data_IF_448621396734
#
_entry.id   IF_448621396734
#
_cell.length_a   1.000
_cell.length_b   1.000
_cell.length_c   1.000
_cell.angle_alpha   90.00
_cell.angle_beta   90.00
_cell.angle_gamma   90.00
#
_symmetry.space_group_name_H-M   'P 1'
#
loop_
_entity.id
_entity.type
_entity.pdbx_description
1 polymer ?
#
# COMPACT_ATOMS: atom_id res chain seq x y z
N UNK A 1 11.75 14.88 4.97
CA UNK A 1 13.02 13.72 4.87
C UNK A 1 11.72 12.70 4.88
N UNK A 2 12.59 11.56 3.83
CA UNK A 2 11.54 10.14 4.07
C UNK A 2 12.85 9.17 4.15
N UNK A 3 12.52 8.60 5.12
CA UNK A 3 13.80 7.20 5.00
C UNK A 3 12.64 6.28 4.94
N UNK A 4 13.84 5.11 3.93
CA UNK A 4 13.16 3.72 3.41
C UNK A 4 14.17 2.71 4.09
N UNK A 5 13.40 2.19 4.94
CA UNK A 5 13.98 0.45 5.46
C UNK A 5 14.23 -0.24 4.02
N UNK A 6 14.80 -1.21 4.22
CA UNK A 6 15.17 -2.16 3.00
C UNK A 6 14.12 -3.40 3.33
N UNK A 7 13.83 -4.09 2.46
CA UNK A 7 12.75 -5.31 2.82
C UNK A 7 12.68 -6.56 3.71
N UNK A 8 13.99 -6.71 3.40
CA UNK A 8 15.15 -7.94 4.60
C UNK A 8 15.15 -7.55 6.04
N UNK A 9 14.38 -8.50 6.86
CA UNK A 9 15.04 -8.34 8.51
C UNK A 9 15.05 -9.10 8.94
N UNK A 10 15.53 -9.16 10.32
CA UNK A 10 15.25 -10.43 11.35
C UNK A 10 14.14 -10.15 12.33
N UNK A 11 13.92 -10.48 13.42
CA UNK A 11 13.28 -10.49 14.40
C UNK A 11 13.12 -8.86 15.24
N UNK A 12 14.35 -8.01 14.90
CA UNK A 12 14.42 -6.81 14.92
C UNK A 12 13.84 -5.59 14.18
N UNK A 13 12.86 -6.07 13.19
CA UNK A 13 12.25 -5.87 12.24
C UNK A 13 12.57 -4.83 11.63
N UNK A 14 12.36 -3.49 10.70
CA UNK A 14 12.34 -2.86 9.86
C UNK A 14 14.13 -2.00 10.39
N UNK A 15 15.30 -2.61 9.11
CA UNK A 15 16.46 -1.86 8.76
C UNK A 15 16.86 -1.20 7.90
N UNK A 16 17.37 0.39 8.29
CA UNK A 16 18.12 1.06 7.04
C UNK A 16 19.37 0.49 5.98
N UNK A 17 19.02 -0.86 5.98
CA UNK A 17 20.22 -1.38 5.25
C UNK A 17 20.65 -0.99 3.64
N UNK A 18 19.74 -0.52 3.32
CA UNK A 18 19.97 0.18 1.73
C UNK A 18 20.66 1.97 1.50
N UNK A 19 20.91 2.28 2.82
CA UNK A 19 21.29 3.50 3.08
C UNK A 19 23.11 3.49 3.54
N UNK A 20 23.57 4.55 2.94
CA UNK A 20 25.56 4.40 3.47
C UNK A 20 25.44 3.87 5.11
N UNK A 21 26.23 3.26 5.42
CA UNK A 21 26.96 2.71 6.50
C UNK A 21 25.50 2.01 7.58
N UNK A 22 24.35 1.24 6.59
CA UNK A 22 23.42 1.02 7.45
C UNK A 22 22.49 1.17 7.89
N UNK A 23 22.36 3.38 7.92
CA UNK A 23 21.52 3.63 8.86
C UNK A 23 20.87 4.90 8.14
N UNK A 24 19.56 5.28 8.91
CA UNK A 24 19.08 6.25 7.87
C UNK A 24 20.18 7.82 8.12
N UNK A 25 19.70 8.26 6.59
CA UNK A 25 20.82 9.66 6.61
C UNK A 25 20.51 10.91 7.78
N UNK A 26 19.37 10.62 8.52
CA UNK A 26 18.68 11.93 9.30
C UNK A 26 19.32 11.81 10.76
N UNK A 27 18.34 10.43 10.95
CA UNK A 27 18.45 9.62 12.42
C UNK A 27 19.66 9.32 13.05
N UNK A 28 20.04 8.78 12.04
CA UNK A 28 21.57 7.72 12.24
C UNK A 28 21.22 6.46 12.71
N UNK A 29 20.09 5.83 13.04
CA UNK A 29 19.88 4.63 13.31
C UNK A 29 20.29 3.85 12.74
N UNK A 30 20.28 2.31 12.36
CA UNK A 30 20.41 1.47 11.76
C UNK A 30 18.82 0.49 11.80
N UNK A 31 18.14 0.47 13.05
CA UNK A 31 17.24 -0.19 13.16
C UNK A 31 16.25 0.64 13.90
N UNK A 32 14.43 0.71 13.12
CA UNK A 32 13.48 1.40 13.23
C UNK A 32 13.23 1.13 15.00
N UNK A 33 13.40 0.26 15.46
CA UNK A 33 13.28 0.23 16.97
C UNK A 33 13.98 0.68 18.36
N UNK A 34 15.13 1.45 17.18
CA UNK A 34 16.08 2.47 18.34
C UNK A 34 14.68 3.53 18.21
N UNK A 35 14.39 4.20 17.33
CA UNK A 35 13.32 5.00 17.30
C UNK A 35 11.65 5.07 18.49
N UNK A 36 11.19 3.59 18.25
CA UNK A 36 10.58 3.30 19.36
C UNK A 36 10.99 3.68 20.76
N UNK A 37 12.29 2.93 21.22
CA UNK A 37 12.87 2.63 22.35
C UNK A 37 13.38 3.99 22.69
N UNK A 38 13.46 4.83 21.58
CA UNK A 38 13.75 6.38 22.42
C UNK A 38 12.83 7.17 22.68
N UNK A 39 11.21 6.96 21.99
CA UNK A 39 9.69 7.33 22.75
C UNK A 39 9.76 6.80 24.10
N UNK A 40 9.84 5.27 24.11
CA UNK A 40 9.51 4.38 25.49
C UNK A 40 10.82 3.60 25.69
N UNK A 41 11.70 3.65 26.54
CA UNK A 41 12.45 2.65 27.00
C UNK A 41 11.88 0.99 27.15
N UNK A 42 10.51 0.68 27.61
CA UNK A 42 10.25 -0.72 28.12
C UNK A 42 9.17 -0.95 26.57
N UNK A 43 9.25 -0.54 25.75
CA UNK A 43 8.72 -0.98 24.65
C UNK A 43 8.63 -2.49 24.22
N UNK A 44 7.68 -3.32 24.39
CA UNK A 44 7.53 -4.81 23.86
C UNK A 44 6.78 -4.86 22.78
N UNK A 45 6.02 -3.87 22.11
CA UNK A 45 5.41 -4.13 21.00
C UNK A 45 5.92 -4.01 19.82
N UNK A 46 5.33 -4.58 18.77
CA UNK A 46 5.62 -4.94 17.07
C UNK A 46 6.08 -3.51 16.60
N UNK A 47 7.14 -3.63 16.17
CA UNK A 47 8.09 -2.30 15.45
C UNK A 47 7.14 -2.15 14.06
N UNK A 48 6.43 -1.44 13.74
CA UNK A 48 6.24 -1.43 12.54
C UNK A 48 6.40 -0.32 12.05
N UNK A 49 6.06 -0.48 10.42
CA UNK A 49 5.64 1.28 9.29
C UNK A 49 4.56 1.25 9.25
N UNK A 50 3.92 2.21 8.90
CA UNK A 50 4.95 3.65 8.33
C UNK A 50 4.79 3.83 10.15
N UNK A 51 5.60 4.98 10.55
CA UNK A 51 6.09 5.63 11.58
C UNK A 51 6.44 7.09 11.06
N UNK A 52 6.20 7.51 12.33
CA UNK A 52 6.34 9.92 12.13
C UNK A 52 7.37 9.47 13.39
N UNK A 53 8.51 10.07 12.77
CA UNK A 53 9.59 9.94 14.13
C UNK A 53 10.19 11.50 14.06
N UNK A 54 9.65 12.13 15.13
CA UNK A 54 10.15 13.78 15.60
C UNK A 54 12.13 13.47 15.38
N UNK A 55 12.40 14.10 14.34
CA UNK A 55 13.58 14.51 14.26
C UNK A 55 14.88 14.89 15.62
N UNK A 56 14.44 16.09 15.70
CA UNK A 56 15.23 16.62 17.14
C UNK A 56 15.05 15.78 18.44
N UNK A 57 14.54 14.72 18.46
CA UNK A 57 14.45 13.96 19.48
C UNK A 57 14.28 12.19 19.38
N UNK A 58 14.63 12.13 18.13
CA UNK A 58 14.66 10.60 17.43
C UNK A 58 13.66 10.13 18.04
N UNK A 59 12.46 10.34 18.82
CA UNK A 59 11.34 9.57 19.08
C UNK A 59 9.90 9.64 17.91
N UNK A 60 9.83 8.21 17.93
CA UNK A 60 8.22 7.77 16.90
C UNK A 60 7.40 8.57 18.08
N UNK A 61 6.67 9.07 17.19
CA UNK A 61 5.11 10.01 17.55
C UNK A 61 4.25 9.56 17.26
N UNK A 62 4.06 7.94 15.81
CA UNK A 62 2.72 7.70 15.53
C UNK A 62 3.23 6.95 14.84
N UNK A 63 2.61 5.55 14.65
CA UNK A 63 2.55 4.26 13.71
C UNK A 63 0.64 4.06 13.34
N UNK A 64 0.17 4.64 14.15
CA UNK A 64 -1.47 4.77 13.51
C UNK A 64 -1.58 5.29 11.83
N UNK A 65 -1.73 4.11 11.25
CA UNK A 65 -1.57 4.00 9.74
C UNK A 65 -2.73 4.76 9.22
N UNK A 66 -3.79 4.17 10.23
CA UNK A 66 -5.35 4.59 9.46
C UNK A 66 -5.33 6.06 9.92
N UNK A 67 -4.86 6.99 11.17
CA UNK A 67 -5.31 8.50 11.09
C UNK A 67 -4.03 9.28 10.56
N UNK A 68 -2.78 8.99 10.30
CA UNK A 68 -1.89 9.33 9.57
C UNK A 68 -2.09 9.78 8.23
N UNK A 69 -2.68 9.00 7.49
CA UNK A 69 -3.15 9.22 5.83
C UNK A 69 -4.34 10.41 5.79
N UNK A 70 -5.42 10.67 7.08
CA UNK A 70 -6.15 11.37 7.28
C UNK A 70 -5.79 12.68 7.77
N UNK A 71 -4.67 12.31 8.76
CA UNK A 71 -3.84 13.79 9.41
C UNK A 71 -3.12 14.65 8.11
N UNK A 72 -2.68 13.53 7.39
CA UNK A 72 -1.88 14.41 6.31
C UNK A 72 -2.78 14.82 4.76
N UNK A 73 -4.27 14.61 5.02
CA UNK A 73 -5.02 15.03 4.60
C UNK A 73 -5.86 16.45 5.06
N UNK A 74 -5.61 16.57 6.53
CA UNK A 74 -6.22 17.44 6.99
C UNK A 74 -5.42 18.48 7.94
N UNK A 75 -4.73 18.03 8.49
CA UNK A 75 -4.05 18.67 9.82
C UNK A 75 -3.00 19.50 8.93
N UNK A 76 -2.34 18.55 8.22
CA UNK A 76 -1.27 19.23 7.18
C UNK A 76 -1.41 20.54 5.77
N UNK A 77 -2.85 20.29 5.60
CA UNK A 77 -3.78 21.34 4.33
C UNK A 77 -3.05 22.43 4.36
N UNK A 78 -2.38 23.17 5.32
CA UNK A 78 -1.56 24.77 5.54
C UNK A 78 -0.57 24.22 4.35
N UNK A 79 0.40 23.09 4.86
CA UNK A 79 1.76 22.88 3.83
C UNK A 79 1.39 22.08 2.10
N UNK A 80 0.53 21.72 2.20
CA UNK A 80 -0.22 21.09 0.77
C UNK A 80 0.26 22.27 -0.52
N UNK A 81 0.66 21.11 -1.57
CA UNK A 81 1.23 22.21 -2.64
C UNK A 81 0.17 23.06 -3.43
N UNK A 82 0.54 23.68 -4.32
CA UNK A 82 -1.18 24.16 -4.49
C UNK A 82 -2.11 23.01 -5.94
N UNK A 83 -2.88 23.28 -5.93
CA UNK A 83 -3.01 21.64 -6.89
C UNK A 83 -4.03 20.83 -6.19
N UNK A 84 -2.87 20.40 -4.90
CA UNK A 84 -3.23 19.44 -4.62
C UNK A 84 -4.88 18.59 -4.18
N UNK A 85 -5.03 17.58 -4.52
CA UNK A 85 -6.49 17.07 -4.49
C UNK A 85 -6.90 17.16 -2.89
N UNK A 86 -8.61 17.00 -2.98
CA UNK A 86 -9.29 16.52 -1.39
C UNK A 86 -9.21 15.34 -1.46
N UNK A 87 -8.36 14.55 -0.57
CA UNK A 87 -8.83 13.04 -0.58
C UNK A 87 -9.80 12.38 0.17
N UNK A 88 -10.07 13.61 1.19
CA UNK A 88 -10.93 12.74 2.05
C UNK A 88 -12.26 14.15 2.23
N UNK A 89 -12.84 14.65 1.09
CA UNK A 89 -13.45 15.99 1.58
C UNK A 89 -14.84 15.34 2.50
N UNK A 90 -15.40 16.68 3.08
CA UNK A 90 -16.66 16.31 4.03
C UNK A 90 -17.50 15.62 3.72
N UNK A 91 -17.86 15.57 2.28
CA UNK A 91 -19.29 15.63 1.71
C UNK A 91 -19.20 13.81 1.65
N UNK A 92 -18.33 13.28 1.58
CA UNK A 92 -17.91 12.12 1.27
C UNK A 92 -17.62 11.03 2.27
N UNK A 93 -17.14 11.82 3.22
CA UNK A 93 -16.33 10.95 4.69
C UNK A 93 -17.54 9.82 4.89
N UNK A 94 -18.69 9.66 5.21
CA UNK A 94 -19.32 8.84 5.24
C UNK A 94 -19.37 7.59 4.62
N UNK A 95 -19.33 7.80 2.97
CA UNK A 95 -19.35 6.60 1.93
C UNK A 95 -17.81 6.29 2.09
N UNK A 96 -16.62 7.11 1.93
CA UNK A 96 -15.56 6.60 2.24
C UNK A 96 -15.14 5.77 3.50
N UNK A 97 -15.37 6.04 4.69
CA UNK A 97 -15.53 5.40 6.11
C UNK A 97 -15.94 4.04 5.58
N UNK A 98 -16.98 4.12 5.38
CA UNK A 98 -17.87 2.84 5.09
C UNK A 98 -17.13 1.58 4.10
N UNK A 99 -16.56 2.50 2.58
CA UNK A 99 -16.00 1.82 1.74
C UNK A 99 -14.91 0.87 2.33
N UNK A 100 -14.09 2.09 3.05
CA UNK A 100 -12.52 1.50 3.29
C UNK A 100 -12.85 0.50 5.03
N UNK A 101 -13.89 0.25 5.50
CA UNK A 101 -14.09 -0.25 6.89
C UNK A 101 -14.50 -1.97 5.73
N UNK A 102 -14.91 -1.74 4.56
CA UNK A 102 -15.16 -3.01 3.88
C UNK A 102 -14.03 -3.66 3.21
N UNK A 103 -13.03 -2.47 2.65
CA UNK A 103 -12.07 -2.88 1.86
C UNK A 103 -11.26 -3.67 2.82
N UNK A 104 -10.56 -2.91 3.98
CA UNK A 104 -9.88 -3.29 5.27
C UNK A 104 -9.83 -4.89 5.73
N UNK A 105 -11.65 -4.91 6.19
CA UNK A 105 -11.63 -6.04 6.74
C UNK A 105 -11.71 -7.23 5.76
N UNK A 106 -12.15 -7.03 4.41
CA UNK A 106 -12.67 -8.20 3.45
C UNK A 106 -11.02 -8.64 2.50
N UNK A 107 -10.22 -7.31 2.43
CA UNK A 107 -9.32 -7.20 1.12
C UNK A 107 -7.97 -6.68 2.01
N UNK A 108 -8.02 -5.67 2.16
CA UNK A 108 -6.67 -5.36 2.61
C UNK A 108 -5.87 -6.33 4.09
N UNK A 109 -6.92 -6.74 4.64
CA UNK A 109 -6.43 -7.61 6.08
C UNK A 109 -6.65 -8.96 5.54
N UNK A 110 -7.35 -9.11 4.77
CA UNK A 110 -8.66 -10.50 3.92
C UNK A 110 -7.00 -11.57 2.95
N UNK A 111 -6.83 -10.86 2.44
CA UNK A 111 -4.92 -11.74 1.98
C UNK A 111 -4.10 -11.86 2.92
N UNK A 112 -4.00 -11.19 4.20
CA UNK A 112 -3.26 -11.65 5.53
C UNK A 112 -3.95 -12.72 6.13
N UNK A 113 -5.35 -12.90 6.30
CA UNK A 113 -5.67 -13.78 6.84
C UNK A 113 -5.29 -15.21 6.33
N UNK A 114 -6.05 -15.59 4.35
CA UNK A 114 -5.99 -16.29 3.56
C UNK A 114 -4.48 -16.96 3.92
N UNK A 115 -3.42 -15.99 3.71
CA UNK A 115 -2.05 -16.79 3.68
C UNK A 115 -1.58 -16.49 5.41
N UNK A 116 -1.67 -16.50 6.19
CA UNK A 116 -1.46 -16.92 7.49
C UNK A 116 -2.06 -17.79 7.98
N UNK A 117 -3.24 -18.58 7.66
CA UNK A 117 -4.46 -19.46 8.05
C UNK A 117 -3.86 -20.83 8.34
N UNK A 118 -3.58 -21.23 9.93
CA UNK A 118 -2.95 -22.78 10.14
C UNK A 118 -4.22 -23.75 10.15
N UNK A 119 -5.43 -23.21 9.54
CA UNK A 119 -6.41 -24.44 9.19
C UNK A 119 -6.98 -23.71 7.95
N UNK A 120 -7.54 -24.85 7.32
CA UNK A 120 -8.01 -25.24 6.09
C UNK A 120 -9.09 -24.46 5.91
N UNK A 121 -10.00 -24.69 7.14
CA UNK A 121 -11.58 -23.69 7.53
C UNK A 121 -11.37 -22.59 7.71
N UNK A 122 -10.40 -21.84 7.94
CA UNK A 122 -10.14 -20.59 8.22
C UNK A 122 -9.77 -19.80 7.15
N UNK A 123 -8.41 -20.87 6.20
CA UNK A 123 -8.08 -20.00 4.66
C UNK A 123 -9.78 -19.87 3.46
N UNK A 124 -10.36 -20.87 3.45
CA UNK A 124 -11.52 -20.84 2.82
C UNK A 124 -12.55 -19.72 3.58
N UNK A 125 -12.68 -19.64 4.41
CA UNK A 125 -13.50 -18.38 4.89
C UNK A 125 -13.25 -17.17 4.34
N UNK A 126 -11.33 -17.36 4.62
CA UNK A 126 -10.60 -15.55 4.19
C UNK A 126 -10.65 -15.58 2.54
N UNK A 127 -10.84 -16.85 1.82
CA UNK A 127 -10.49 -16.67 0.20
C UNK A 127 -11.71 -16.70 -0.48
N UNK A 128 -13.00 -17.11 0.10
CA UNK A 128 -14.44 -16.67 0.26
C UNK A 128 -14.98 -15.20 0.24
N UNK A 129 -14.35 -15.23 1.36
CA UNK A 129 -14.65 -13.56 1.91
C UNK A 129 -14.10 -12.33 1.22
N UNK A 130 -12.80 -12.58 0.62
CA UNK A 130 -12.05 -12.07 -0.24
C UNK A 130 -12.34 -11.71 -1.66
N UNK A 131 -12.37 -12.86 -1.68
CA UNK A 131 -13.05 -12.83 -3.61
C UNK A 131 -14.71 -12.55 -4.06
N UNK A 132 -15.29 -12.61 -2.92
CA UNK A 132 -16.91 -11.94 -3.00
C UNK A 132 -16.86 -10.17 -2.68
N UNK A 133 -15.83 -10.38 -1.61
CA UNK A 133 -15.99 -8.21 -1.80
C UNK A 133 -15.03 -7.81 -2.97
N UNK A 134 -14.02 -9.01 -3.63
CA UNK A 134 -13.48 -7.82 -5.01
C UNK A 134 -14.38 -8.08 -6.46
N UNK A 135 -16.18 -8.77 -5.48
CA UNK A 135 -16.64 -9.23 -7.41
C UNK A 135 -18.16 -7.77 -6.63
N UNK A 136 -18.04 -7.82 -5.67
CA UNK A 136 -19.00 -6.96 -5.52
C UNK A 136 -18.07 -5.39 -5.55
N UNK A 137 -16.82 -5.01 -5.62
CA UNK A 137 -15.79 -4.16 -6.12
C UNK A 137 -15.73 -4.03 -7.51
N UNK A 138 -16.00 -4.84 -8.51
CA UNK A 138 -15.65 -4.79 -9.60
C UNK A 138 -17.06 -4.54 -10.06
N UNK A 139 -18.57 -4.99 -9.44
CA UNK A 139 -19.22 -4.32 -10.18
C UNK A 139 -20.01 -2.84 -9.90
N UNK A 140 -19.25 -2.64 -8.40
CA UNK A 140 -19.04 -0.73 -8.11
C UNK A 140 -18.53 -0.36 -9.49
N UNK A 141 -17.12 -0.61 -9.43
CA UNK A 141 -16.63 -0.20 -10.75
C UNK A 141 -16.91 -0.27 -11.89
N UNK A 142 -17.91 -1.23 -12.60
CA UNK A 142 -17.93 -1.10 -13.78
C UNK A 142 -18.86 -0.10 -14.55
N UNK A 143 -19.37 0.61 -13.65
CA UNK A 143 -19.77 2.24 -13.75
C UNK A 143 -19.53 3.09 -13.05
N UNK A 144 -18.33 3.52 -12.36
CA UNK A 144 -17.54 4.09 -12.03
C UNK A 144 -16.51 4.27 -11.76
N UNK A 145 -15.78 5.57 -12.31
CA UNK A 145 -14.04 5.64 -12.41
C UNK A 145 -13.24 5.53 -11.22
N UNK A 146 -13.43 5.89 -10.34
CA UNK A 146 -13.24 5.82 -8.63
C UNK A 146 -14.41 5.29 -7.91
N UNK A 147 -13.93 5.20 -6.73
CA UNK A 147 -14.55 4.41 -5.56
C UNK A 147 -15.65 5.21 -4.79
N UNK A 148 -15.44 6.42 -5.00
CA UNK A 148 -16.15 7.45 -4.14
C UNK A 148 -16.48 8.44 -5.07
N UNK A 149 -17.43 9.18 -5.71
CA UNK A 149 -17.46 10.23 -6.51
C UNK A 149 -17.33 10.12 -7.67
N UNK A 150 -16.69 11.41 -7.94
CA UNK A 150 -15.97 11.60 -9.49
C UNK A 150 -14.09 11.54 -9.88
N UNK A 151 -13.66 11.23 -8.18
CA UNK A 151 -12.07 12.09 -8.22
C UNK A 151 -11.97 10.63 -7.56
N UNK A 152 -10.41 10.85 -7.31
CA UNK A 152 -9.38 9.64 -6.58
C UNK A 152 -9.51 10.11 -4.65
N UNK A 153 -9.85 9.37 -4.06
CA UNK A 153 -9.60 9.65 -2.55
C UNK A 153 -9.18 8.78 -1.88
N UNK A 154 -9.16 8.78 -0.46
CA UNK A 154 -9.05 7.55 0.28
C UNK A 154 -8.69 6.19 0.27
N UNK A 155 -10.09 6.29 0.11
CA UNK A 155 -10.57 4.82 -0.52
C UNK A 155 -9.92 4.15 -1.75
N UNK A 156 -9.45 4.79 -2.72
CA UNK A 156 -8.74 4.60 -3.80
C UNK A 156 -7.68 3.90 -3.82
N UNK A 157 -6.37 4.51 -2.36
CA UNK A 157 -5.18 4.65 -2.60
C UNK A 157 -5.52 3.25 -1.47
N UNK A 158 -5.93 2.75 -0.49
CA UNK A 158 -6.36 2.06 0.62
C UNK A 158 -6.45 0.70 -0.29
N UNK A 159 -7.43 0.85 -1.17
CA UNK A 159 -7.50 -0.45 -2.28
C UNK A 159 -6.33 -0.87 -3.01
N UNK A 160 -5.97 0.50 -3.70
CA UNK A 160 -4.55 0.16 -4.58
C UNK A 160 -3.24 -0.66 -4.35
N UNK A 161 -3.36 -0.20 -2.98
CA UNK A 161 -1.83 -0.67 -2.46
C UNK A 161 -1.86 -2.21 -1.66
N UNK A 162 -3.42 -2.92 -2.03
CA UNK A 162 -3.27 -4.57 -1.75
C UNK A 162 -3.17 -4.81 -3.50
N UNK A 163 -4.04 -4.27 -4.24
CA UNK A 163 -4.01 -4.61 -5.55
C UNK A 163 -2.71 -4.80 -6.24
N UNK A 164 -1.64 -3.67 -6.02
CA UNK A 164 -0.75 -3.78 -7.14
C UNK A 164 0.27 -4.65 -6.26
N UNK A 165 -0.18 -5.47 -5.17
CA UNK A 165 0.94 -6.33 -4.62
C UNK A 165 0.08 -7.79 -4.79
N UNK A 166 -0.97 -7.80 -5.22
CA UNK A 166 -2.16 -9.36 -5.69
C UNK A 166 -1.16 -10.29 -6.72
N UNK A 167 -0.88 -10.03 -8.23
CA UNK A 167 -0.42 -10.94 -8.29
C UNK A 167 1.15 -10.73 -8.22
N UNK A 168 2.27 -10.05 -7.79
CA UNK A 168 3.33 -10.56 -7.79
C UNK A 168 4.21 -11.48 -6.19
N UNK A 169 2.98 -11.52 -4.88
CA UNK A 169 2.53 -11.81 -3.98
C UNK A 169 1.54 -12.56 -3.74
N UNK A 170 0.28 -11.97 -3.69
CA UNK A 170 -1.21 -12.30 -2.65
C UNK A 170 -1.70 -13.60 -3.47
N UNK A 171 -1.71 -13.10 -4.53
CA UNK A 171 -2.17 -14.80 -5.69
C UNK A 171 -0.95 -16.08 -5.40
N UNK A 172 0.26 -16.17 -5.36
CA UNK A 172 0.87 -17.51 -4.68
C UNK A 172 0.90 -17.41 -3.86
N UNK A 173 1.82 -16.33 -3.05
CA UNK A 173 2.17 -16.68 -1.44
C UNK A 173 1.35 -16.82 -0.46
N UNK A 174 0.31 -16.09 -0.57
CA UNK A 174 -1.14 -16.06 0.68
C UNK A 174 -2.41 -16.98 -0.39
N UNK A 175 -1.51 -17.47 -1.16
CA UNK A 175 -2.73 -18.64 -1.78
C UNK A 175 -4.24 -18.11 -2.23
N UNK A 176 -4.10 -16.38 -2.42
CA UNK A 176 -5.48 -15.82 -3.38
C UNK A 176 -5.63 -15.98 -4.31
N UNK A 177 -6.04 -17.39 -4.85
CA UNK A 177 -5.88 -17.51 -6.50
C UNK A 177 -7.24 -18.77 -6.95
N UNK A 178 -8.28 -17.63 -6.90
CA UNK A 178 -9.47 -18.18 -7.78
C UNK A 178 -8.99 -17.10 -9.04
N UNK A 179 -8.45 -16.14 -9.48
CA UNK A 179 -7.67 -15.86 -10.58
C UNK A 179 -6.66 -14.51 -9.93
N UNK A 180 -5.89 -14.43 -11.35
CA UNK A 180 -5.01 -13.31 -11.50
C UNK A 180 -5.81 -11.62 -11.27
N UNK A 181 -5.09 -10.52 -10.53
CA UNK A 181 -5.69 -9.74 -10.60
C UNK A 181 -5.77 -9.31 -12.19
N UNK A 182 -4.78 -9.69 -12.92
CA UNK A 182 -4.80 -9.39 -14.69
C UNK A 182 -6.01 -10.01 -15.11
N UNK A 183 -6.69 -11.21 -14.93
CA UNK A 183 -7.67 -11.98 -14.89
C UNK A 183 -9.18 -11.48 -14.54
N UNK A 184 -8.70 -10.27 -13.74
CA UNK A 184 -10.08 -9.23 -13.53
C UNK A 184 -10.71 -8.22 -14.32
N UNK A 185 -11.26 -7.97 -15.37
CA UNK A 185 -10.87 -7.31 -16.34
C UNK A 185 -11.22 -5.66 -15.47
N UNK A 186 -12.60 -5.74 -15.18
CA UNK A 186 -12.32 -3.90 -14.45
C UNK A 186 -11.44 -3.85 -13.24
N UNK A 187 -11.39 -4.48 -12.56
CA UNK A 187 -10.33 -3.95 -11.25
C UNK A 187 -8.81 -4.28 -11.87
N UNK A 188 -8.55 -4.84 -12.69
CA UNK A 188 -7.50 -4.45 -13.89
C UNK A 188 -7.28 -3.21 -14.80
N UNK A 189 -8.32 -2.93 -15.14
CA UNK A 189 -8.36 -1.54 -15.46
C UNK A 189 -7.81 -0.22 -14.75
N UNK A 190 -9.03 -0.45 -13.11
CA UNK A 190 -8.89 0.25 -12.43
C UNK A 190 -7.66 0.30 -11.57
N UNK A 191 -7.06 -0.78 -11.25
CA UNK A 191 -5.36 -0.66 -10.51
C UNK A 191 -4.50 -0.21 -11.95
N UNK A 192 -4.50 -0.24 -13.00
CA UNK A 192 -3.49 0.29 -14.08
C UNK A 192 -4.00 1.96 -14.22
N UNK A 193 -5.10 2.50 -14.56
CA UNK A 193 -5.59 4.02 -14.10
C UNK A 193 -5.04 4.54 -13.13
N UNK A 194 -5.16 3.58 -11.76
CA UNK A 194 -4.16 4.64 -10.63
C UNK A 194 -2.49 4.16 -10.73
N UNK A 195 -2.23 2.99 -11.33
CA UNK A 195 -0.93 2.47 -11.19
C UNK A 195 -0.07 3.77 -11.92
N UNK A 196 -0.85 4.34 -13.63
CA UNK A 196 0.04 5.20 -14.45
C UNK A 196 -0.45 6.53 -13.93
N UNK A 197 -1.34 6.75 -13.00
CA UNK A 197 -1.41 8.07 -12.19
C UNK A 197 -0.46 8.45 -11.63
N UNK A 198 0.41 10.18 -11.55
CA UNK A 198 1.61 10.23 -10.67
C UNK A 198 0.89 10.18 -9.52
N UNK A 199 2.22 9.93 -8.67
CA UNK A 199 2.27 9.63 -7.02
C UNK A 199 1.59 7.75 -6.90
N UNK A 200 1.68 7.56 -7.59
CA UNK A 200 1.24 5.90 -7.48
C UNK A 200 2.09 4.51 -8.46
N UNK A 201 2.23 4.79 -9.77
CA UNK A 201 3.08 3.62 -9.62
C UNK A 201 4.89 4.05 -9.60
N UNK A 202 4.63 5.37 -9.80
CA UNK A 202 5.99 5.61 -8.86
C UNK A 202 6.54 5.34 -7.90
N UNK A 203 5.64 5.03 -7.18
CA UNK A 203 6.40 4.82 -5.77
C UNK A 203 6.58 3.31 -5.56
N UNK A 204 6.30 2.37 -6.43
CA UNK A 204 6.18 1.07 -6.56
C UNK A 204 7.49 0.48 -7.23
N UNK A 205 8.23 -0.42 -5.99
CA UNK A 205 9.32 -1.20 -6.23
C UNK A 205 8.85 -2.82 -5.69
N UNK A 206 8.89 -3.66 -7.52
CA UNK A 206 8.30 -4.92 -7.25
C UNK A 206 8.98 -5.37 -6.82
N UNK A 207 10.51 -5.33 -6.79
CA UNK A 207 11.67 -6.30 -6.01
C UNK A 207 11.53 -6.19 -5.02
N UNK A 208 11.89 -5.04 -4.06
CA UNK A 208 11.88 -4.79 -2.82
C UNK A 208 10.24 -5.62 -2.59
N UNK A 209 9.00 -5.48 -3.03
CA UNK A 209 7.78 -6.26 -2.45
C UNK A 209 7.86 -7.39 -2.13
N UNK A 210 8.32 -8.31 -3.76
CA UNK A 210 8.51 -9.80 -3.20
C UNK A 210 9.82 -9.86 -2.05
N UNK A 211 10.88 -9.32 -2.47
CA UNK A 211 12.30 -9.52 -1.49
C UNK A 211 10.90 -9.82 -0.32
N UNK A 212 10.75 -8.93 0.11
CA UNK A 212 10.00 -9.21 1.40
C UNK A 212 8.97 -10.17 2.09
N UNK A 213 8.26 -10.38 0.85
CA UNK A 213 7.27 -11.08 1.51
C UNK A 213 7.72 -12.68 1.34
N UNK A 214 8.78 -12.87 -0.11
CA UNK A 214 8.98 -14.01 0.03
C UNK A 214 10.74 -14.53 1.35
N UNK A 215 11.22 -13.29 1.60
CA UNK A 215 12.38 -13.85 2.19
C UNK A 215 12.11 -13.45 3.45
N UNK A 216 11.49 -13.17 4.39
CA UNK A 216 10.84 -12.51 5.72
C UNK A 216 10.36 -14.08 5.83
N UNK A 217 8.83 -14.16 5.16
CA UNK A 217 7.65 -14.89 5.64
C UNK A 217 8.53 -16.66 5.53
N UNK A 218 9.01 -16.69 6.73
CA UNK A 218 10.09 -18.04 6.43
C UNK A 218 8.74 -19.29 7.26
N UNK A 219 8.17 -19.35 7.54
CA UNK A 219 6.90 -20.44 7.90
C UNK A 219 5.91 -20.42 7.21
N UNK A 220 6.27 -19.34 5.95
CA UNK A 220 5.17 -19.50 4.84
C UNK A 220 6.41 -20.21 3.36
N UNK A 221 7.28 -19.68 3.09
CA UNK A 221 8.31 -19.85 2.34
C UNK A 221 9.66 -20.54 3.22
N UNK A 222 9.58 -21.48 3.86
CA UNK A 222 10.85 -21.79 4.15
C UNK A 222 12.50 -21.99 3.50
N UNK A 223 12.13 -21.56 2.36
CA UNK A 223 13.02 -21.94 0.96
C UNK A 223 14.06 -20.30 0.94
N UNK A 224 13.31 -19.16 0.95
CA UNK A 224 13.26 -18.18 1.05
C UNK A 224 13.69 -17.77 -0.28
N UNK A 225 13.18 -17.98 -1.85
CA UNK A 225 13.58 -18.38 -2.79
C UNK A 225 12.18 -17.83 -3.24
N UNK A 226 12.61 -16.04 -3.88
CA UNK A 226 11.68 -15.08 -4.57
C UNK A 226 11.45 -15.47 -5.87
N UNK A 227 10.00 -15.70 -6.53
CA UNK A 227 9.63 -15.96 -7.60
C UNK A 227 10.70 -14.38 -8.63
N UNK A 228 10.54 -15.45 -10.09
CA UNK A 228 11.42 -14.19 -10.68
C UNK A 228 10.01 -13.35 -10.92
N UNK A 229 8.89 -14.25 -11.83
CA UNK A 229 7.54 -13.03 -12.41
C UNK A 229 6.80 -12.62 -11.11
N UNK A 230 5.95 -11.99 -11.61
CA UNK A 230 5.56 -11.97 -12.89
C UNK A 230 5.99 -11.12 -13.68
N UNK A 231 6.12 -10.84 -15.19
CA UNK A 231 5.89 -9.87 -15.93
C UNK A 231 5.10 -8.80 -15.27
N UNK A 232 5.65 -7.47 -14.97
CA UNK A 232 5.20 -6.15 -14.67
C UNK A 232 4.73 -5.20 -15.82
N UNK A 233 5.33 -5.14 -17.02
CA UNK A 233 5.43 -4.70 -18.20
C UNK A 233 3.76 -4.69 -18.48
N UNK A 234 2.81 -5.29 -18.71
CA UNK A 234 1.34 -5.30 -18.95
C UNK A 234 0.79 -4.03 -18.00
N UNK A 235 1.54 -3.61 -16.35
CA UNK A 235 0.42 -2.40 -15.80
C UNK A 235 0.91 -1.01 -16.95
N UNK A 236 1.74 -0.61 -18.00
CA UNK A 236 1.81 0.52 -18.73
C UNK A 236 0.51 0.23 -19.85
N UNK A 237 0.03 -1.43 -19.51
CA UNK A 237 -0.63 -1.12 -20.97
C UNK A 237 -1.89 -0.35 -21.26
N UNK A 238 -2.68 0.37 -21.99
CA UNK A 238 -3.92 1.31 -21.95
C UNK A 238 -5.15 0.30 -20.96
N UNK A 239 -5.63 1.28 -20.24
CA UNK A 239 -7.07 0.99 -19.24
C UNK A 239 -8.14 1.29 -19.44
N UNK A 240 -8.24 2.10 -20.20
CA UNK A 240 -9.89 2.64 -21.00
C UNK A 240 -10.88 3.53 -20.08
N UNK A 241 -10.61 3.63 -19.12
CA UNK A 241 -10.53 3.64 -17.52
C UNK A 241 -11.32 5.09 -18.09
N UNK A 242 -10.70 6.08 -18.96
CA UNK A 242 -11.55 8.05 -19.23
C UNK A 242 -12.21 7.78 -19.67
N UNK A 243 -12.85 6.50 -20.66
CA UNK A 243 -14.49 7.04 -21.11
C UNK A 243 -15.12 6.66 -19.87
N UNK A 244 -14.86 6.79 -18.69
CA UNK A 244 -16.02 6.82 -17.41
C UNK A 244 -15.93 7.96 -17.10
N UNK A 245 -15.16 8.80 -17.66
CA UNK A 245 -15.10 10.39 -17.26
C UNK A 245 -14.36 10.53 -15.82
N UNK A 246 -14.79 11.45 -14.55
CA UNK A 246 -14.10 11.34 -13.86
C UNK A 246 -12.75 12.60 -14.19
N UNK A 247 -12.74 12.74 -12.57
CA UNK A 247 -11.27 14.26 -12.41
C UNK A 247 -10.76 13.60 -11.64
N UNK A 248 -9.18 13.04 -11.86
CA UNK A 248 -8.65 12.05 -11.01
C UNK A 248 -8.09 13.35 -9.94
N UNK A 249 -7.31 14.58 -9.81
CA UNK A 249 -7.17 15.42 -8.93
C UNK A 249 -8.30 16.26 -8.53
N UNK A 250 -9.93 16.40 -9.20
CA UNK A 250 -10.47 17.40 -9.01
C UNK A 250 -10.66 18.85 -9.69
N UNK A 251 -10.20 19.56 -9.36
CA UNK A 251 -9.76 20.81 -9.57
C UNK A 251 -8.07 21.45 -9.65
N UNK A 252 -8.07 20.39 -8.86
CA UNK A 252 -6.42 20.09 -8.70
C UNK A 252 -5.74 19.95 -9.85
N UNK A 253 -4.32 19.78 -9.45
CA UNK A 253 -3.07 18.56 -11.13
C UNK A 253 -2.58 18.06 -10.29
N UNK A 254 -1.91 16.98 -11.42
CA UNK A 254 -1.22 16.06 -10.80
C UNK A 254 0.38 16.64 -9.91
N UNK A 255 0.87 15.37 -9.30
CA UNK A 255 2.26 16.23 -9.08
C UNK A 255 3.41 15.89 -9.68
N UNK A 256 4.33 16.96 -9.36
CA UNK A 256 5.52 16.78 -10.10
C UNK A 256 6.30 15.43 -9.67
N UNK A 257 6.76 15.16 -10.66
CA UNK A 257 7.81 13.53 -10.37
C UNK A 257 8.31 13.65 -8.97
N UNK A 258 8.76 12.24 -8.56
CA UNK A 258 9.52 11.94 -7.16
C UNK A 258 10.73 12.66 -6.95
N UNK A 259 11.49 13.10 -5.95
CA UNK A 259 12.65 13.72 -6.15
C UNK A 259 13.39 12.50 -6.71
N UNK A 260 14.66 12.97 -6.64
CA UNK A 260 15.36 11.42 -7.02
C UNK A 260 16.26 10.73 -6.03
N UNK A 261 16.12 10.69 -4.66
CA UNK A 261 16.22 10.04 -4.19
C UNK A 261 15.15 9.01 -3.56
N UNK A 262 14.24 9.21 -4.18
CA UNK A 262 12.56 8.85 -3.74
C UNK A 262 12.49 7.94 -5.41
N UNK A 263 12.78 8.08 -5.83
CA UNK A 263 12.33 7.05 -7.73
C UNK A 263 12.79 5.97 -7.40
N UNK A 264 11.83 5.12 -7.90
CA UNK A 264 12.08 3.81 -7.87
C UNK A 264 12.45 3.32 -9.32
N UNK A 265 13.10 2.12 -9.59
CA UNK A 265 13.62 1.91 -11.46
C UNK A 265 12.34 1.76 -11.70
N UNK A 266 12.91 1.93 -13.03
CA UNK A 266 11.39 2.12 -14.28
C UNK A 266 11.08 0.76 -14.57
N UNK A 267 10.09 0.08 -15.02
CA UNK A 267 9.59 -1.11 -15.41
C UNK A 267 9.79 -1.07 -16.93
#
# INVERSE_FOLDING_TARGET
SMGIAGPLHDQRSWRFHLDPDNRDPVLGIEYLGEAYRAADPDYDAGVTVPAIVEVASGKVATNDYQQITVDLSTQWAAHHRAGAPDLYPEAHRPEIDEINAAVYRDVNNGVYRAGFAKEQGAYQKAYHQLFDRLDALSDRLSTRRYLVGDTITEADIRLWVTLVRFDAVYHGHFKCNRAKLTEMPVLWAYARDLFQTPGFGDTIDFEQIKQHYYGVHAEINPTGIVPAGPNVSSWLDPHGRAELGGQPFGDGTPPDPPPEGERVPPL
#
